data_IF_839794143561
#
_entry.id   IF_839794143561
#
_cell.length_a   1.000
_cell.length_b   1.000
_cell.length_c   1.000
_cell.angle_alpha   90.00
_cell.angle_beta   90.00
_cell.angle_gamma   90.00
#
_symmetry.space_group_name_H-M   'P 1'
#
loop_
_entity.id
_entity.type
_entity.pdbx_description
1 polymer ?
#
# COMPACT_ATOMS: atom_id res chain seq x y z
N UNK A 1 -1.25 -3.10 8.61
CA UNK A 1 0.16 -3.82 9.00
C UNK A 1 0.51 -5.45 8.30
N UNK A 2 -0.71 -5.82 7.86
CA UNK A 2 -0.38 -7.61 7.48
C UNK A 2 -0.13 -7.13 6.00
N UNK A 3 -0.85 -6.03 5.63
CA UNK A 3 -0.34 -5.54 3.75
C UNK A 3 0.84 -4.99 3.93
N UNK A 4 1.39 -4.61 4.50
CA UNK A 4 2.87 -4.29 4.59
C UNK A 4 3.82 -4.94 4.91
N UNK A 5 3.60 -6.28 5.77
CA UNK A 5 4.00 -7.50 5.56
C UNK A 5 4.18 -8.31 4.75
N UNK A 6 3.03 -8.18 3.33
CA UNK A 6 3.12 -8.79 2.25
C UNK A 6 4.06 -8.29 1.25
N UNK A 7 3.78 -7.12 1.69
CA UNK A 7 4.29 -5.64 0.21
C UNK A 7 6.50 -6.05 0.98
N UNK A 8 6.19 -5.96 1.76
CA UNK A 8 7.65 -6.07 1.99
C UNK A 8 8.22 -7.29 1.99
N UNK A 9 7.28 -8.88 2.06
CA UNK A 9 7.69 -9.64 1.33
C UNK A 9 8.02 -9.92 0.27
N UNK A 10 7.20 -9.68 -0.48
CA UNK A 10 6.88 -9.41 -1.87
C UNK A 10 7.81 -8.99 -2.44
N UNK A 11 8.61 -7.44 -2.18
CA UNK A 11 9.27 -7.14 -2.80
C UNK A 11 10.76 -7.67 -1.75
N UNK A 12 10.71 -8.06 -1.45
CA UNK A 12 12.21 -9.33 -0.42
C UNK A 12 12.61 -8.15 0.42
N UNK A 13 12.27 -6.99 1.10
CA UNK A 13 12.85 -5.71 1.81
C UNK A 13 12.93 -6.18 3.48
N UNK A 14 12.77 -7.57 3.47
CA UNK A 14 12.43 -7.82 5.14
C UNK A 14 11.27 -7.72 5.94
N UNK A 15 11.31 -7.72 6.80
CA UNK A 15 10.19 -7.27 8.03
C UNK A 15 9.92 -6.09 7.89
N UNK A 16 8.43 -6.14 8.23
CA UNK A 16 7.47 -4.63 8.09
C UNK A 16 7.82 -4.00 9.27
N UNK A 17 8.34 -2.51 8.76
CA UNK A 17 8.18 -2.03 10.18
C UNK A 17 7.39 -1.01 10.75
N UNK A 18 6.82 -0.35 9.45
CA UNK A 18 5.69 1.15 9.80
C UNK A 18 4.87 1.20 8.11
N UNK A 19 3.82 1.73 8.34
CA UNK A 19 2.72 1.87 7.82
C UNK A 19 2.90 3.54 7.47
N UNK A 20 3.53 4.80 6.53
CA UNK A 20 2.98 5.65 6.15
C UNK A 20 2.29 5.59 5.39
N UNK A 21 1.24 7.06 5.65
CA UNK A 21 0.03 7.35 5.20
C UNK A 21 -0.17 8.91 4.43
N UNK A 22 -0.13 9.13 3.34
CA UNK A 22 -0.80 10.53 2.84
C UNK A 22 0.30 11.22 3.06
N UNK A 23 0.43 12.71 3.34
CA UNK A 23 1.24 13.50 3.25
C UNK A 23 2.90 13.23 3.90
N UNK A 24 2.99 12.25 4.87
CA UNK A 24 4.06 11.18 5.19
C UNK A 24 4.80 10.57 4.62
N UNK A 25 4.26 9.76 3.47
CA UNK A 25 5.26 9.72 3.03
C UNK A 25 5.32 10.06 1.72
N UNK A 26 6.72 9.34 1.46
CA UNK A 26 7.19 10.50 0.72
C UNK A 26 8.58 9.69 -0.68
N UNK A 27 8.34 10.28 -1.52
CA UNK A 27 7.92 11.34 -2.60
C UNK A 27 5.96 11.22 -2.63
N UNK A 28 5.81 12.43 -2.76
CA UNK A 28 4.14 12.82 -3.14
C UNK A 28 3.95 12.23 -4.58
N UNK A 29 2.48 11.74 -4.87
CA UNK A 29 2.70 11.73 -5.96
C UNK A 29 1.66 13.03 -6.42
N UNK A 30 1.70 12.83 -7.99
CA UNK A 30 1.10 13.52 -8.96
C UNK A 30 -0.33 13.70 -8.45
N UNK A 31 -1.14 14.86 -8.90
CA UNK A 31 -2.26 14.67 -8.81
C UNK A 31 -3.24 14.39 -9.84
N UNK A 32 -2.73 14.23 -10.66
CA UNK A 32 -3.23 13.22 -12.29
C UNK A 32 -2.73 11.98 -12.06
N UNK A 33 -2.32 11.59 -11.57
CA UNK A 33 -2.02 9.90 -11.06
C UNK A 33 -3.38 8.99 -10.95
N UNK A 34 -3.52 8.37 -10.94
CA UNK A 34 -4.65 7.45 -11.03
C UNK A 34 -4.65 6.70 -9.73
N UNK A 35 -5.05 6.21 -8.78
CA UNK A 35 -5.04 5.41 -7.30
C UNK A 35 -5.92 4.33 -8.00
N UNK A 36 -4.68 2.86 -7.89
CA UNK A 36 -5.49 1.66 -8.82
C UNK A 36 -5.82 0.84 -7.52
N UNK A 37 -5.76 1.03 -6.52
CA UNK A 37 -6.44 -0.21 -5.77
C UNK A 37 -7.23 1.31 -4.10
N UNK A 38 -8.02 0.56 -3.35
CA UNK A 38 -7.88 1.18 -2.25
C UNK A 38 -8.54 -0.13 -1.50
N UNK A 39 -8.89 0.51 0.10
CA UNK A 39 -9.84 -0.53 1.17
C UNK A 39 -8.75 -1.91 0.94
N UNK A 40 -7.05 -2.21 0.90
CA UNK A 40 -6.47 -3.12 1.15
C UNK A 40 -6.86 -4.26 2.74
N UNK A 41 -6.86 -4.76 2.27
CA UNK A 41 -7.25 -5.62 3.82
C UNK A 41 -6.38 -7.30 3.51
N UNK A 42 -5.34 -7.28 3.77
CA UNK A 42 -4.45 -8.71 3.70
C UNK A 42 -5.03 -9.36 5.21
N UNK A 43 -4.86 -10.85 4.91
CA UNK A 43 -4.78 -11.62 5.96
C UNK A 43 -3.19 -12.03 6.52
N UNK A 44 -1.79 -11.71 5.57
CA UNK A 44 -1.17 -11.08 6.03
C UNK A 44 -0.31 -12.78 5.83
N UNK A 45 -0.97 -13.71 5.03
CA UNK A 45 -0.33 -14.95 4.36
C UNK A 45 -0.49 -14.72 2.71
N UNK A 46 -1.02 -13.62 2.10
CA UNK A 46 -0.57 -13.77 0.55
C UNK A 46 0.86 -13.21 -0.31
N UNK A 47 0.70 -14.06 -1.09
CA UNK A 47 2.59 -14.25 -1.94
C UNK A 47 3.04 -12.62 -2.45
N UNK A 48 1.55 -11.61 -3.23
CA UNK A 48 1.23 -11.11 -3.74
C UNK A 48 0.52 -9.69 -3.21
N UNK A 49 0.53 -8.41 -2.88
CA UNK A 49 -0.58 -7.24 -2.88
C UNK A 49 -1.57 -7.77 -3.27
N UNK A 50 -2.14 -7.37 -4.52
CA UNK A 50 -2.62 -8.15 -5.67
C UNK A 50 -3.98 -9.58 -5.17
N UNK A 51 -3.77 -10.41 -4.30
CA UNK A 51 -3.99 -11.17 -3.79
C UNK A 51 -5.24 -11.07 -2.34
N UNK A 52 -5.07 -9.34 -2.01
CA UNK A 52 -5.63 -9.33 -1.09
C UNK A 52 -6.97 -8.85 -1.14
N UNK A 53 -8.06 -8.61 -0.42
CA UNK A 53 -8.83 -8.17 -0.64
C UNK A 53 -8.88 -6.49 -0.88
N UNK A 54 -9.15 -6.31 -2.24
CA UNK A 54 -9.29 -4.92 -2.39
C UNK A 54 -10.34 -4.45 -3.22
N UNK A 55 -10.50 -3.26 -3.66
CA UNK A 55 -11.45 -1.94 -4.60
C UNK A 55 -10.51 -2.17 -5.77
N UNK A 56 -10.38 -2.78 -6.81
CA UNK A 56 -9.46 -2.24 -8.16
C UNK A 56 -10.27 -1.36 -8.87
N UNK A 57 -11.41 -0.42 -8.55
CA UNK A 57 -12.39 0.49 -9.50
C UNK A 57 -12.58 1.57 -9.18
N UNK A 58 -11.48 2.25 -8.33
CA UNK A 58 -11.26 3.48 -8.01
C UNK A 58 -11.10 4.69 -9.17
N UNK A 59 -11.82 5.50 -9.06
CA UNK A 59 -11.58 6.99 -9.75
C UNK A 59 -11.23 7.95 -9.04
N UNK A 60 -11.56 8.02 -7.55
CA UNK A 60 -11.23 9.57 -6.70
C UNK A 60 -10.79 9.72 -5.40
N UNK A 61 -10.10 8.51 -5.11
CA UNK A 61 -9.11 8.63 -3.97
C UNK A 61 -7.95 10.19 -3.87
N UNK A 62 -8.09 10.86 -2.91
CA UNK A 62 -7.07 11.57 -2.51
C UNK A 62 -5.41 11.41 -2.62
N UNK A 63 -4.74 11.92 -3.36
CA UNK A 63 -3.05 11.40 -2.90
C UNK A 63 -3.01 12.02 -1.48
N UNK A 64 -3.58 12.36 -0.50
CA UNK A 64 -3.15 13.08 0.54
C UNK A 64 -3.47 11.72 1.66
N UNK A 65 -3.85 10.69 0.91
CA UNK A 65 -4.32 9.38 1.79
C UNK A 65 -3.34 8.19 1.28
N UNK A 66 -2.81 8.23 0.56
CA UNK A 66 -1.61 7.10 -0.36
C UNK A 66 -0.91 6.54 0.72
N UNK A 67 -0.87 4.95 0.44
CA UNK A 67 -0.06 4.07 1.57
C UNK A 67 1.29 4.02 1.45
N UNK A 68 1.98 3.94 2.47
CA UNK A 68 3.36 3.76 2.14
C UNK A 68 3.48 2.43 3.08
N UNK A 69 4.69 2.07 2.46
CA UNK A 69 5.70 1.13 3.16
C UNK A 69 6.95 1.14 3.84
N UNK A 70 7.46 0.73 5.18
CA UNK A 70 8.58 0.62 5.82
C UNK A 70 9.27 -0.12 5.83
N UNK A 71 10.32 -1.25 5.71
CA UNK A 71 10.76 -2.02 5.72
C UNK A 71 12.24 -2.33 5.80
N UNK A 72 12.66 -3.42 6.60
CA UNK A 72 13.85 -3.27 6.94
C UNK A 72 15.36 -2.07 6.48
#
# INVERSE_FOLDING_TARGET
MNDVAVVCRELGCGAAIWTPSGVIYKPLADEDQKVLIQDVNCTGVEENLIQCEQDEDVFSCSHNEDAGAKCE
#
